data_IF_233122728198
#
_entry.id   IF_233122728198
#
_cell.length_a   1.000
_cell.length_b   1.000
_cell.length_c   1.000
_cell.angle_alpha   90.00
_cell.angle_beta   90.00
_cell.angle_gamma   90.00
#
_symmetry.space_group_name_H-M   'P 1'
#
loop_
_entity.id
_entity.type
_entity.pdbx_description
1 polymer ?
#
# COMPACT_ATOMS: atom_id res chain seq x y z
N UNK A 1 -9.64 -3.43 -6.90
CA UNK A 1 -9.65 -1.57 -7.34
C UNK A 1 -9.62 -0.64 -6.16
N UNK A 2 -8.93 0.08 -5.80
CA UNK A 2 -8.48 0.85 -4.69
C UNK A 2 -8.22 2.22 -5.33
N UNK A 3 -8.26 3.31 -4.18
CA UNK A 3 -7.89 4.70 -4.67
C UNK A 3 -6.72 5.10 -4.16
N UNK A 4 -6.20 4.42 -3.17
CA UNK A 4 -4.94 4.97 -2.21
C UNK A 4 -5.72 5.73 -0.94
N UNK A 5 -7.13 5.87 -0.74
CA UNK A 5 -7.39 6.54 0.12
C UNK A 5 -7.36 5.45 1.58
N UNK A 6 -6.61 5.60 2.71
CA UNK A 6 -6.58 4.76 3.29
C UNK A 6 -8.10 5.11 4.66
N UNK A 7 -8.59 3.86 4.67
CA UNK A 7 -10.00 4.34 5.81
C UNK A 7 -9.77 3.78 7.13
N UNK A 8 -8.82 2.84 7.58
CA UNK A 8 -8.52 2.45 8.78
C UNK A 8 -7.43 2.67 8.71
N UNK A 9 -6.35 2.57 9.83
CA UNK A 9 -5.54 1.86 10.45
C UNK A 9 -5.95 0.66 11.24
N UNK A 10 -5.48 -0.90 11.12
CA UNK A 10 -5.93 -2.27 11.57
C UNK A 10 -4.58 -2.54 12.00
N UNK A 11 -4.79 -3.66 12.64
CA UNK A 11 -3.49 -4.56 13.54
C UNK A 11 -3.32 -5.88 13.36
N UNK A 12 -2.48 -6.87 12.52
CA UNK A 12 -2.10 -7.97 12.87
C UNK A 12 -2.77 -8.54 14.06
N UNK A 13 -3.28 -9.86 13.66
CA UNK A 13 -3.84 -10.18 15.15
C UNK A 13 -3.27 -11.92 15.03
N UNK A 14 -3.04 -12.52 14.04
CA UNK A 14 -2.66 -13.83 14.27
C UNK A 14 -1.83 -14.11 12.75
N UNK A 15 -0.67 -14.79 12.48
CA UNK A 15 -0.15 -15.21 11.09
C UNK A 15 -0.14 -16.48 11.04
N UNK A 16 -1.21 -17.69 10.28
CA UNK A 16 -0.73 -19.15 10.53
C UNK A 16 -0.68 -19.63 9.72
N UNK A 17 0.40 -20.48 9.19
CA UNK A 17 0.73 -21.44 8.35
C UNK A 17 -0.23 -21.75 7.96
N UNK A 18 -0.15 -22.52 5.93
CA UNK A 18 -1.68 -23.20 6.03
C UNK A 18 -0.97 -24.10 4.66
N UNK A 19 -0.82 -25.19 4.80
CA UNK A 19 -0.47 -25.82 3.47
C UNK A 19 0.65 -25.44 2.55
N UNK A 20 1.76 -24.17 2.60
CA UNK A 20 2.67 -23.78 2.09
C UNK A 20 2.02 -21.80 1.61
N UNK A 21 0.97 -21.51 1.98
CA UNK A 21 0.38 -20.47 2.35
C UNK A 21 0.08 -19.57 3.78
N UNK A 22 -0.01 -18.45 4.36
CA UNK A 22 -0.51 -17.88 5.11
C UNK A 22 -1.95 -17.54 5.49
N UNK A 23 -2.26 -17.66 6.57
CA UNK A 23 -3.61 -16.73 6.58
C UNK A 23 -3.58 -15.93 7.80
N UNK A 24 -3.64 -14.62 7.30
CA UNK A 24 -3.36 -13.33 7.46
C UNK A 24 -4.91 -12.76 8.65
N UNK A 25 -4.93 -12.81 9.86
CA UNK A 25 -6.04 -11.88 10.73
C UNK A 25 -5.74 -10.96 11.20
N UNK A 26 -6.59 -10.10 10.78
CA UNK A 26 -6.38 -8.52 11.35
C UNK A 26 -7.55 -7.88 11.84
N UNK A 27 -7.39 -7.40 12.80
CA UNK A 27 -8.24 -6.42 13.73
C UNK A 27 -9.13 -5.38 12.76
N UNK A 28 -9.97 -5.00 11.96
CA UNK A 28 -10.09 -3.85 10.87
C UNK A 28 -10.25 -2.34 11.98
N UNK A 29 -9.92 -2.06 13.16
CA UNK A 29 -9.72 -0.61 13.54
C UNK A 29 -11.07 -0.26 13.07
N UNK A 30 -11.59 0.53 12.87
CA UNK A 30 -12.72 1.81 12.12
C UNK A 30 -13.10 1.28 11.32
N UNK A 31 -12.62 0.49 10.64
CA UNK A 31 -12.99 -0.03 8.99
C UNK A 31 -14.15 -0.19 9.51
N UNK A 32 -15.61 0.03 9.04
CA UNK A 32 -16.71 -0.68 9.33
C UNK A 32 -16.92 -1.72 7.54
N UNK A 33 -17.10 -2.81 8.74
CA UNK A 33 -17.14 -4.33 7.62
C UNK A 33 -18.73 -5.10 7.09
N UNK A 34 -19.60 -3.85 7.74
CA UNK A 34 -21.19 -4.29 7.90
C UNK A 34 -21.34 -4.71 6.18
N UNK A 35 -20.83 -3.97 4.92
CA UNK A 35 -20.98 -4.38 3.81
C UNK A 35 -19.64 -5.09 2.50
N UNK A 36 -18.97 -5.44 3.71
CA UNK A 36 -18.17 -6.42 3.40
C UNK A 36 -18.78 -7.93 3.16
N UNK A 37 -18.40 -8.95 1.99
CA UNK A 37 -18.16 -10.13 2.22
C UNK A 37 -17.60 -10.87 2.15
N UNK A 38 -17.22 -12.45 2.20
CA UNK A 38 -16.42 -13.33 1.49
C UNK A 38 -15.96 -13.27 0.38
N UNK A 39 -15.10 -13.08 -0.41
CA UNK A 39 -15.06 -12.92 -1.35
C UNK A 39 -14.43 -11.71 -2.09
N UNK A 40 -14.72 -10.51 -0.79
CA UNK A 40 -14.61 -8.94 -1.70
C UNK A 40 -13.18 -8.97 -1.36
N UNK A 41 -12.52 -7.41 -1.75
CA UNK A 41 -10.97 -7.52 -2.01
C UNK A 41 -11.21 -6.29 -0.80
N UNK A 42 -10.02 -6.27 0.45
CA UNK A 42 -9.63 -5.45 1.49
C UNK A 42 -8.11 -5.40 1.25
N UNK A 43 -7.18 -3.92 0.94
CA UNK A 43 -5.97 -3.55 0.84
C UNK A 43 -5.55 -3.55 1.93
N UNK A 44 -4.25 -4.18 2.19
CA UNK A 44 -4.07 -4.56 3.52
C UNK A 44 -2.42 -4.14 3.48
N UNK A 45 -2.16 -3.10 3.65
CA UNK A 45 -0.66 -1.84 3.56
C UNK A 45 -0.44 -2.14 1.81
N UNK A 46 -1.59 -2.05 1.22
CA UNK A 46 -1.39 -1.41 -0.35
C UNK A 46 -1.64 -2.83 -0.89
N UNK A 47 -1.50 -4.39 -0.10
CA UNK A 47 -1.65 -5.46 -0.80
C UNK A 47 -3.31 -5.69 -0.67
N UNK A 48 -3.38 -6.01 -2.59
CA UNK A 48 -4.94 -6.79 -2.68
C UNK A 48 -5.22 -8.06 -2.03
N UNK A 49 -5.62 -8.14 -0.71
CA UNK A 49 -6.24 -9.67 -0.81
C UNK A 49 -7.70 -9.90 -0.29
N UNK A 50 -8.00 -11.20 -0.56
CA UNK A 50 -9.29 -11.73 -0.34
C UNK A 50 -9.92 -11.74 0.98
N UNK A 51 -11.22 -11.10 1.58
CA UNK A 51 -11.92 -11.68 2.77
C UNK A 51 -12.24 -12.55 2.41
N UNK A 52 -11.86 -13.83 3.42
CA UNK A 52 -12.30 -15.07 3.66
C UNK A 52 -13.31 -15.55 4.43
N UNK A 53 -12.96 -14.34 5.57
CA UNK A 53 -14.27 -14.63 6.44
C UNK A 53 -14.07 -13.42 7.75
N UNK A 54 -14.88 -13.01 7.47
CA UNK A 54 -15.29 -12.22 8.23
C UNK A 54 -15.82 -12.37 9.59
N UNK A 55 -15.54 -11.53 10.65
CA UNK A 55 -16.19 -11.66 12.45
C UNK A 55 -16.10 -10.16 12.75
N UNK A 56 -17.15 -10.26 13.55
CA UNK A 56 -16.97 -8.45 14.66
C UNK A 56 -15.78 -7.67 14.64
N UNK A 57 -15.84 -6.41 13.66
CA UNK A 57 -14.80 -6.06 13.86
C UNK A 57 -13.10 -6.45 12.61
N UNK A 58 -13.20 -7.70 12.11
CA UNK A 58 -11.94 -8.21 12.39
C UNK A 58 -12.41 -9.34 10.64
N UNK A 59 -11.20 -9.35 9.89
CA UNK A 59 -11.51 -10.66 8.99
C UNK A 59 -10.55 -11.61 8.51
N UNK A 60 -10.31 -12.29 8.14
CA UNK A 60 -9.27 -13.12 7.43
C UNK A 60 -9.31 -13.19 5.96
N UNK A 61 -7.48 -13.09 5.31
CA UNK A 61 -7.14 -13.40 4.19
C UNK A 61 -6.07 -14.50 3.75
N UNK A 62 -6.32 -15.49 2.86
CA UNK A 62 -5.02 -16.24 2.77
C UNK A 62 -4.43 -15.54 1.49
N UNK A 63 -2.82 -15.71 2.13
CA UNK A 63 -1.44 -14.91 1.65
C UNK A 63 -0.66 -15.76 1.04
N UNK A 64 -0.29 -15.85 -0.64
CA UNK A 64 0.60 -16.88 -1.40
C UNK A 64 2.05 -16.40 -1.04
N UNK A 65 2.58 -17.95 -0.65
CA UNK A 65 3.78 -17.67 -0.75
C UNK A 65 4.13 -16.69 -1.47
N UNK A 66 4.43 -16.28 -3.07
CA UNK A 66 4.38 -15.17 -3.87
C UNK A 66 4.29 -13.79 -3.20
N UNK A 67 3.65 -13.46 -2.83
CA UNK A 67 2.80 -12.20 -1.96
C UNK A 67 3.82 -12.03 -0.83
N UNK A 68 3.79 -13.24 0.30
CA UNK A 68 4.84 -12.63 1.25
C UNK A 68 6.33 -12.33 0.66
N UNK A 69 6.33 -12.86 -0.53
CA UNK A 69 8.07 -12.92 -0.99
C UNK A 69 8.17 -11.29 -1.19
N UNK A 70 6.87 -10.85 -1.94
CA UNK A 70 7.41 -9.42 -3.17
C UNK A 70 6.94 -8.39 -2.01
N UNK A 71 6.35 -8.15 -0.86
CA UNK A 71 5.74 -7.37 0.05
C UNK A 71 6.11 -7.60 1.60
N UNK A 72 5.97 -6.53 2.18
CA UNK A 72 6.38 -6.06 3.45
C UNK A 72 5.28 -7.28 4.15
N UNK A 73 4.50 -7.87 4.25
CA UNK A 73 3.42 -8.94 4.46
C UNK A 73 4.16 -10.38 4.84
N UNK A 74 5.63 -10.55 4.93
CA UNK A 74 5.88 -11.59 4.80
C UNK A 74 7.10 -11.37 6.24
N UNK A 75 7.03 -9.80 6.28
CA UNK A 75 7.50 -9.64 8.19
C UNK A 75 6.62 -8.68 8.94
N UNK A 76 5.64 -9.01 8.94
CA UNK A 76 4.48 -8.98 9.77
C UNK A 76 4.66 -9.84 11.14
N UNK A 77 4.05 -9.18 12.35
CA UNK A 77 3.69 -9.76 13.53
C UNK A 77 3.10 -9.73 14.07
N UNK A 78 2.06 -10.34 14.87
CA UNK A 78 0.90 -9.93 15.49
C UNK A 78 0.84 -8.65 16.32
N UNK A 79 0.31 -7.70 16.88
CA UNK A 79 0.27 -6.43 16.91
C UNK A 79 0.47 -5.29 15.76
N UNK A 80 1.26 -5.34 14.57
CA UNK A 80 2.02 -4.55 14.10
C UNK A 80 0.47 -4.18 13.09
N UNK A 81 0.68 -2.61 13.01
CA UNK A 81 -0.48 -1.71 12.34
C UNK A 81 -0.34 -1.88 10.84
N UNK A 82 -1.18 -1.75 10.23
CA UNK A 82 -1.62 -2.07 8.63
C UNK A 82 -3.05 -1.04 8.12
N UNK A 83 -2.34 -0.16 7.09
CA UNK A 83 -3.55 0.50 6.27
C UNK A 83 -4.40 -0.40 5.96
N UNK A 84 -5.27 -0.24 5.63
CA UNK A 84 -6.63 -0.80 5.30
C UNK A 84 -7.80 0.12 4.66
N UNK A 85 -7.69 -0.40 3.82
CA UNK A 85 -9.09 0.13 2.49
C UNK A 85 -9.95 -1.16 1.48
N UNK A 86 -11.49 -0.53 1.61
CA UNK A 86 -11.75 -1.60 0.73
C UNK A 86 -12.08 -1.27 -0.56
N UNK A 87 -12.58 -2.56 -1.46
CA UNK A 87 -12.02 -1.98 -2.65
C UNK A 87 -13.45 -1.07 -3.52
N UNK A 88 -12.97 -0.79 -3.73
CA UNK A 88 -13.85 0.93 -4.69
C UNK A 88 -15.16 0.18 -5.26
N UNK A 89 -16.36 0.94 -4.85
CA UNK A 89 -17.26 1.12 -5.70
C UNK A 89 -17.85 1.85 -6.97
N UNK A 90 -18.81 1.42 -7.74
CA UNK A 90 -18.73 2.27 -8.51
C UNK A 90 -19.12 3.87 -8.40
N UNK A 91 -20.32 3.72 -7.25
CA UNK A 91 -20.11 5.30 -6.67
C UNK A 91 -19.45 5.76 -5.83
N UNK A 92 -18.09 5.23 -5.89
CA UNK A 92 -17.23 5.99 -4.72
C UNK A 92 -16.44 6.59 -5.64
N UNK A 93 -15.86 8.11 -4.66
CA UNK A 93 -15.26 8.73 -5.19
C UNK A 93 -13.59 8.47 -5.43
N UNK A 94 -13.05 8.56 -7.03
CA UNK A 94 -11.80 7.96 -6.73
C UNK A 94 -10.79 9.50 -6.21
N UNK A 95 -10.95 9.76 -4.69
CA UNK A 95 -9.88 10.28 -4.15
C UNK A 95 -8.86 10.77 -4.28
N UNK A 96 -7.69 9.42 -4.65
CA UNK A 96 -6.70 9.35 -5.07
C UNK A 96 -5.74 9.23 -6.14
N UNK A 97 -5.14 8.12 -6.35
CA UNK A 97 -5.38 7.57 -7.86
C UNK A 97 -5.61 6.19 -8.29
N UNK A 98 -5.85 5.31 -9.73
CA UNK A 98 -6.38 3.68 -10.08
C UNK A 98 -4.87 3.12 -9.21
N UNK A 99 -5.26 2.59 -7.69
CA UNK A 99 -4.42 1.54 -7.39
C UNK A 99 -5.10 0.30 -7.31
N UNK A 100 -4.25 -0.92 -7.91
CA UNK A 100 -4.49 -2.09 -7.87
C UNK A 100 -4.42 -2.84 -6.77
N UNK A 101 -3.97 -2.57 -6.05
CA UNK A 101 -3.27 -3.53 -4.55
C UNK A 101 -2.46 -4.65 -5.30
N UNK A 102 -1.33 -4.48 -6.30
CA UNK A 102 -0.55 -5.25 -6.58
C UNK A 102 0.68 -4.50 -6.84
N UNK A 103 1.45 -4.78 -5.43
CA UNK A 103 2.49 -4.04 -4.88
C UNK A 103 3.57 -4.73 -6.20
N UNK A 104 4.40 -3.98 -6.31
CA UNK A 104 5.28 -3.49 -7.43
C UNK A 104 6.46 -4.34 -6.52
N UNK A 105 6.84 -4.00 -5.55
CA UNK A 105 8.14 -4.22 -5.06
C UNK A 105 8.25 -3.34 -3.34
N UNK A 106 9.68 -3.84 -2.56
CA UNK A 106 9.55 -3.23 -1.36
C UNK A 106 10.61 -1.78 -1.64
N UNK A 107 10.08 -0.43 -1.35
CA UNK A 107 10.71 0.02 -0.90
C UNK A 107 11.43 0.47 0.34
N UNK A 108 12.22 1.58 0.53
CA UNK A 108 12.60 1.81 2.17
C UNK A 108 12.67 3.38 2.46
N UNK A 109 12.44 4.00 3.69
CA UNK A 109 12.49 5.09 4.16
C UNK A 109 13.76 5.57 4.25
N UNK A 110 14.12 6.44 3.55
CA UNK A 110 15.66 7.33 3.34
C UNK A 110 15.52 8.29 4.48
N UNK A 111 14.91 9.02 4.84
CA UNK A 111 14.48 9.85 5.57
C UNK A 111 13.08 11.15 5.70
N UNK A 112 12.99 11.15 6.68
CA UNK A 112 11.69 11.94 7.29
C UNK A 112 12.21 13.41 8.06
N UNK A 113 11.90 14.78 7.47
CA UNK A 113 12.33 16.33 7.56
C UNK A 113 11.14 16.60 8.29
N UNK A 114 10.83 17.62 9.18
CA UNK A 114 9.82 18.55 9.01
C UNK A 114 9.78 19.76 8.27
N UNK A 115 9.06 20.01 7.59
CA UNK A 115 8.48 20.77 6.57
C UNK A 115 7.17 21.99 7.07
N UNK A 116 7.05 22.84 8.13
CA UNK A 116 6.17 23.17 8.60
C UNK A 116 5.45 22.77 9.21
N UNK A 117 4.17 22.77 8.67
CA UNK A 117 3.42 21.81 9.40
C UNK A 117 3.14 19.96 8.74
N UNK A 118 3.95 20.18 7.72
CA UNK A 118 4.06 19.04 6.86
C UNK A 118 5.35 18.37 7.10
N UNK A 119 5.57 17.33 6.76
CA UNK A 119 6.59 16.31 6.55
C UNK A 119 7.28 16.20 5.41
N UNK A 120 8.22 16.35 5.14
CA UNK A 120 8.87 15.62 3.68
C UNK A 120 9.52 14.49 4.02
N UNK A 121 9.28 13.74 3.04
CA UNK A 121 9.56 12.26 3.31
C UNK A 121 10.32 11.69 1.87
N UNK A 122 11.59 10.86 2.11
CA UNK A 122 12.69 10.61 1.34
C UNK A 122 12.10 9.46 1.20
N UNK A 123 11.95 8.64 -0.16
CA UNK A 123 12.40 7.03 -0.32
C UNK A 123 13.23 6.36 -0.79
N UNK A 124 13.60 5.59 -0.86
CA UNK A 124 14.42 4.17 -2.22
C UNK A 124 13.35 3.66 -2.44
N UNK A 125 13.28 3.47 -4.04
CA UNK A 125 12.79 2.11 -4.98
C UNK A 125 13.43 1.54 -5.63
N UNK A 126 13.14 -0.06 -5.47
CA UNK A 126 13.90 -0.81 -6.21
C UNK A 126 14.59 -0.07 -7.83
N UNK A 127 15.53 -0.21 -8.18
CA UNK A 127 16.27 0.20 -9.45
C UNK A 127 15.21 0.02 -10.50
N UNK A 128 14.67 -1.21 -10.65
CA UNK A 128 13.19 -1.75 -12.06
C UNK A 128 12.22 -0.44 -11.70
N UNK A 129 12.14 -0.28 -10.50
CA UNK A 129 10.57 0.81 -10.39
C UNK A 129 11.23 2.25 -10.73
N UNK A 130 12.50 2.53 -10.79
CA UNK A 130 12.96 4.04 -10.57
C UNK A 130 12.19 5.04 -11.91
N UNK A 131 11.65 4.19 -13.10
CA UNK A 131 11.59 4.97 -14.22
C UNK A 131 9.95 4.79 -14.30
N UNK A 132 9.56 4.38 -14.16
CA UNK A 132 7.76 4.29 -13.13
C UNK A 132 7.54 5.83 -12.66
N UNK A 133 8.46 6.09 -11.34
CA UNK A 133 8.62 7.22 -11.11
C UNK A 133 8.88 8.53 -11.38
N UNK A 134 7.75 9.30 -11.30
CA UNK A 134 7.95 10.62 -12.13
C UNK A 134 7.32 11.82 -11.29
N UNK A 135 8.24 13.03 -10.86
CA UNK A 135 8.09 14.37 -10.23
C UNK A 135 6.21 14.90 -11.20
N UNK A 136 5.65 14.98 -9.68
CA UNK A 136 4.29 15.15 -10.26
C UNK A 136 3.44 14.18 -10.46
N UNK A 137 3.91 12.78 -10.62
CA UNK A 137 3.09 12.09 -10.98
C UNK A 137 2.35 11.10 -9.31
N UNK A 138 1.47 10.67 -9.67
CA UNK A 138 1.02 9.48 -8.66
C UNK A 138 2.16 8.18 -8.26
N UNK A 139 2.02 7.68 -6.75
CA UNK A 139 2.62 6.59 -6.64
C UNK A 139 1.66 6.08 -4.93
N UNK A 140 1.81 4.74 -4.72
CA UNK A 140 1.37 3.87 -3.92
C UNK A 140 2.24 3.61 -2.69
N UNK A 141 2.02 4.10 -1.64
CA UNK A 141 2.81 3.63 -0.65
C UNK A 141 1.62 2.84 0.63
N UNK A 142 2.54 2.10 0.87
CA UNK A 142 1.80 0.90 2.14
C UNK A 142 0.69 1.24 1.80
N UNK A 143 -0.63 1.67 0.28
CA UNK A 143 -1.83 1.89 0.40
C UNK A 143 -2.11 3.40 0.07
N UNK A 144 -1.11 4.20 0.47
CA UNK A 144 -1.80 5.10 0.61
C UNK A 144 -1.32 5.96 -0.52
N UNK A 145 -1.82 7.00 -1.31
CA UNK A 145 -1.74 7.56 -2.70
C UNK A 145 -1.11 9.09 -2.46
N UNK A 146 -0.26 9.27 -2.93
CA UNK A 146 0.62 9.99 -2.92
C UNK A 146 1.30 11.05 -3.83
N UNK A 147 1.32 11.80 -3.83
CA UNK A 147 1.60 13.01 -5.31
C UNK A 147 3.47 12.90 -5.04
N UNK A 148 4.45 12.88 -5.86
CA UNK A 148 5.95 12.55 -6.21
C UNK A 148 6.54 14.07 -6.24
N UNK A 149 7.29 14.78 -5.40
CA UNK A 149 7.56 16.01 -5.15
C UNK A 149 8.51 15.95 -6.33
N UNK A 150 9.51 15.50 -6.03
CA UNK A 150 10.84 15.19 -6.34
C UNK A 150 11.94 13.25 -6.93
N UNK A 151 12.14 13.73 -7.82
CA UNK A 151 13.23 12.31 -8.06
C UNK A 151 14.25 12.26 -8.32
N UNK A 152 15.66 11.99 -7.98
CA UNK A 152 16.45 11.84 -7.77
C UNK A 152 17.39 10.48 -8.09
N UNK A 153 17.15 9.63 -9.03
CA UNK A 153 17.22 8.05 -9.54
C UNK A 153 16.33 7.39 -9.39
N UNK A 154 16.76 6.50 -8.14
CA UNK A 154 16.28 6.02 -7.39
C UNK A 154 15.43 5.70 -5.71
N UNK A 155 15.80 7.40 -5.89
CA UNK A 155 15.16 8.22 -4.88
C UNK A 155 14.01 8.85 -5.25
N UNK A 156 13.17 9.31 -4.41
CA UNK A 156 12.06 9.89 -4.16
C UNK A 156 11.40 10.59 -3.37
N UNK A 157 11.00 11.70 -3.55
CA UNK A 157 10.29 12.60 -2.07
C UNK A 157 8.75 12.62 -2.46
N UNK A 158 8.06 12.57 -1.27
CA UNK A 158 6.83 13.22 -1.34
C UNK A 158 6.47 14.22 0.32
N UNK A 159 5.43 14.58 0.30
CA UNK A 159 4.95 15.62 1.25
C UNK A 159 3.71 15.13 1.90
N UNK A 160 4.26 14.58 3.17
CA UNK A 160 2.76 14.29 4.10
C UNK A 160 2.66 15.26 4.95
N UNK A 161 0.73 15.44 4.75
CA UNK A 161 0.36 16.80 5.69
C UNK A 161 -0.34 15.79 6.73
N UNK A 162 -0.07 16.72 7.96
CA UNK A 162 -0.80 15.92 9.21
C UNK A 162 -2.22 14.97 9.24
N UNK A 163 -2.85 15.35 8.38
CA UNK A 163 -3.62 14.42 8.45
C UNK A 163 -3.66 13.25 7.65
N UNK A 164 -2.91 13.16 6.97
CA UNK A 164 -2.21 11.96 6.44
C UNK A 164 -1.56 11.52 7.15
N UNK A 165 -0.22 11.50 7.72
CA UNK A 165 0.47 10.71 8.91
C UNK A 165 -0.69 10.23 9.99
N UNK A 166 -1.61 11.39 10.41
CA UNK A 166 -2.54 10.82 11.66
C UNK A 166 -3.29 9.61 11.32
N UNK A 167 -3.73 9.50 9.93
CA UNK A 167 -4.90 8.28 9.53
C UNK A 167 -4.38 7.12 8.70
N UNK A 168 -2.72 7.17 8.95
CA UNK A 168 -1.97 6.06 8.39
C UNK A 168 -1.18 5.36 9.25
N UNK A 169 -0.36 4.34 8.37
CA UNK A 169 0.79 3.91 9.72
C UNK A 169 2.40 4.74 9.54
N UNK A 170 1.95 5.78 8.33
CA UNK A 170 2.91 7.18 8.56
C UNK A 170 3.53 7.51 10.03
N UNK A 171 2.37 7.62 10.53
CA UNK A 171 2.63 8.12 11.88
C UNK A 171 3.17 7.31 12.77
N UNK A 172 3.78 6.18 12.53
CA UNK A 172 4.79 5.43 13.13
C UNK A 172 6.18 5.03 12.38
N UNK A 173 6.16 5.38 11.59
CA UNK A 173 7.04 4.70 10.17
C UNK A 173 8.70 5.61 10.71
N UNK A 174 9.69 5.41 10.58
CA UNK A 174 11.23 5.66 10.43
C UNK A 174 11.83 5.29 9.34
N UNK A 175 12.92 5.98 8.84
CA UNK A 175 13.76 6.04 8.50
C UNK A 175 14.80 4.33 8.71
N UNK A 176 14.91 3.67 7.51
CA UNK A 176 14.94 2.63 7.50
C UNK A 176 14.10 1.21 7.26
N UNK A 177 12.67 1.93 7.71
CA UNK A 177 11.21 1.20 7.68
C UNK A 177 11.45 0.64 6.17
N UNK A 178 10.83 -0.37 5.85
CA UNK A 178 10.48 -1.18 4.40
C UNK A 178 8.85 -0.94 4.27
N UNK A 179 8.67 -0.59 3.18
CA UNK A 179 7.27 0.31 2.41
C UNK A 179 6.97 -0.59 1.24
N UNK A 180 5.57 -1.04 1.43
CA UNK A 180 5.59 -2.03 -0.29
C UNK A 180 5.01 -0.33 -0.73
N UNK A 181 5.36 -0.78 -2.24
CA UNK A 181 5.68 0.59 -3.34
C UNK A 181 4.35 -0.17 -4.82
N UNK A 182 3.39 0.52 -5.19
CA UNK A 182 2.74 0.14 -6.58
C UNK A 182 2.89 1.80 -7.14
N UNK A 183 3.35 1.73 -8.30
CA UNK A 183 3.26 2.70 -9.34
C UNK A 183 1.72 2.48 -10.19
N UNK A 184 1.69 3.74 -10.52
CA UNK A 184 0.94 3.94 -11.63
C UNK A 184 0.71 3.45 -12.52
N UNK A 185 -1.00 3.01 -12.50
CA UNK A 185 -1.34 2.01 -13.78
C UNK A 185 -0.62 2.36 -15.05
N UNK A 186 -1.11 3.32 -15.16
CA UNK A 186 -0.83 4.37 -16.20
C UNK A 186 0.82 4.12 -16.46
N UNK A 187 1.47 4.43 -15.67
CA UNK A 187 2.72 4.05 -16.06
C UNK A 187 3.59 2.29 -16.54
N UNK A 188 2.80 1.72 -16.39
CA UNK A 188 2.71 0.30 -16.23
C UNK A 188 2.75 0.39 -17.93
N UNK A 189 1.60 0.53 -18.71
CA UNK A 189 0.61 0.34 -19.74
C UNK A 189 1.49 1.42 -21.24
N UNK A 190 2.28 2.58 -20.45
CA UNK A 190 2.89 3.33 -21.26
C UNK A 190 4.36 2.62 -21.57
N UNK A 191 4.81 1.81 -20.97
CA UNK A 191 6.32 1.50 -20.86
C UNK A 191 5.56 0.62 -22.11
N UNK A 192 4.96 -0.85 -21.38
CA UNK A 192 4.79 -1.47 -22.56
C UNK A 192 4.24 -1.54 -24.09
N UNK A 193 3.32 -0.73 -24.04
CA UNK A 193 3.34 -0.42 -25.36
C UNK A 193 4.51 0.29 -26.14
N UNK A 194 5.44 1.39 -25.39
CA UNK A 194 6.70 1.25 -25.79
C UNK A 194 7.55 0.90 -26.06
N UNK A 195 7.63 0.39 -25.47
CA UNK A 195 8.84 -1.34 -25.81
C UNK A 195 8.20 -1.85 -26.67
N UNK A 196 7.00 -2.19 -27.30
CA UNK A 196 6.33 -3.14 -28.46
C UNK A 196 6.58 -2.13 -29.71
N UNK A 197 6.92 -0.94 -29.27
CA UNK A 197 6.99 0.06 -31.00
C UNK A 197 8.60 -0.02 -31.39
N UNK A 198 9.32 -0.92 -30.48
CA UNK A 198 10.93 -0.87 -30.63
C UNK A 198 11.54 -2.07 -31.58
N UNK A 199 10.46 -3.09 -31.35
CA UNK A 199 10.41 -3.73 -32.60
C UNK A 199 10.44 -3.71 -33.71
#
# INVERSE_FOLDING_TARGET
MFTGIVHSVGHVMSLEPRGGDLRLQVAAGALDLADVAPGDSIAVAGVCLTAIALDAGRFAADVSLETLARTTLGTLRPGDAVNLEKALRLADRLGGHLVSGHVDGVGQVVSVHSDARSQRWMFAAPAALARYIAAKGSICIDGTSLTVNEVDGDRFGVNLIPHTIAQTTFATRRPGDAVNLEVDLIARYVERMMAAGRQ
#
